data_IF_492680889745
#
_entry.id   IF_492680889745
#
_cell.length_a   1.000
_cell.length_b   1.000
_cell.length_c   1.000
_cell.angle_alpha   90.00
_cell.angle_beta   90.00
_cell.angle_gamma   90.00
#
_symmetry.space_group_name_H-M   'P 1'
#
loop_
_entity.id
_entity.type
_entity.pdbx_description
1 polymer ?
#
# COMPACT_ATOMS: atom_id res chain seq x y z
N UNK A 1 -4.57 -0.56 5.44
CA UNK A 1 -4.40 -1.89 6.40
C UNK A 1 -5.93 -2.03 7.50
N UNK A 2 -5.48 -3.19 8.38
CA UNK A 2 -6.76 -3.15 9.04
C UNK A 2 -5.73 -3.04 10.92
N UNK A 3 -5.24 -2.36 11.03
CA UNK A 3 -4.02 -1.27 12.42
C UNK A 3 -3.50 -2.49 13.11
N UNK A 4 -2.89 -3.76 12.48
CA UNK A 4 -2.51 -4.72 13.27
C UNK A 4 -0.96 -4.32 13.34
N UNK A 5 -0.67 -3.89 11.94
CA UNK A 5 0.80 -3.39 11.29
C UNK A 5 1.22 -4.94 10.89
N UNK A 6 0.56 -5.86 10.78
CA UNK A 6 1.45 -7.20 10.32
C UNK A 6 1.97 -6.89 9.03
N UNK A 7 1.84 -6.23 8.08
CA UNK A 7 2.46 -6.14 6.59
C UNK A 7 3.62 -5.42 6.62
N UNK A 8 3.27 -4.33 7.34
CA UNK A 8 4.65 -3.20 7.57
C UNK A 8 6.14 -3.93 8.45
N UNK A 9 5.31 -5.10 9.35
CA UNK A 9 7.06 -5.99 9.76
C UNK A 9 7.18 -6.88 9.05
N UNK A 10 6.36 -7.57 8.20
CA UNK A 10 6.68 -8.63 6.81
C UNK A 10 7.48 -7.64 6.00
N UNK A 11 7.18 -6.60 5.37
CA UNK A 11 7.97 -6.46 3.87
C UNK A 11 9.34 -5.33 4.79
N UNK A 12 9.03 -5.07 6.09
CA UNK A 12 10.49 -4.40 6.13
C UNK A 12 11.39 -5.40 6.53
N UNK A 13 11.33 -6.81 6.20
CA UNK A 13 12.43 -7.68 6.19
C UNK A 13 12.95 -8.58 4.77
N UNK A 14 12.04 -8.27 3.98
CA UNK A 14 12.06 -8.68 2.64
C UNK A 14 12.77 -7.57 1.53
N UNK A 15 13.28 -7.74 0.56
CA UNK A 15 13.66 -7.32 -0.88
C UNK A 15 12.47 -7.72 -1.85
N UNK A 16 11.32 -7.26 -1.96
CA UNK A 16 10.29 -7.56 -2.91
C UNK A 16 9.85 -6.16 -3.51
N UNK A 17 9.12 -6.55 -4.06
CA UNK A 17 8.05 -5.09 -5.05
C UNK A 17 6.75 -5.44 -4.47
N UNK A 18 6.55 -4.55 -3.61
CA UNK A 18 5.13 -4.44 -2.89
C UNK A 18 3.81 -4.12 -3.99
N UNK A 19 2.97 -5.09 -3.78
CA UNK A 19 1.72 -4.12 -4.72
C UNK A 19 0.70 -4.67 -4.11
N UNK A 20 0.03 -3.19 -3.98
CA UNK A 20 -1.25 -3.40 -3.66
C UNK A 20 -2.69 -3.77 -4.40
N UNK A 21 -3.37 -4.54 -3.99
CA UNK A 21 -4.80 -5.10 -4.57
C UNK A 21 -6.18 -4.34 -3.74
N UNK A 22 -6.75 -3.72 -4.73
CA UNK A 22 -8.22 -3.43 -3.91
C UNK A 22 -8.98 -3.01 -4.60
N UNK A 23 -10.13 -2.08 -4.24
CA UNK A 23 -11.34 -1.78 -5.40
C UNK A 23 -11.14 0.04 -5.54
N UNK A 24 -11.09 0.19 -6.90
CA UNK A 24 -11.41 1.87 -7.04
C UNK A 24 -11.86 2.62 -6.33
N UNK A 25 -13.42 2.26 -5.64
CA UNK A 25 -13.87 2.58 -4.68
C UNK A 25 -13.65 2.98 -3.56
N UNK A 26 -12.05 2.32 -3.03
CA UNK A 26 -11.24 2.90 -1.67
C UNK A 26 -10.57 3.55 -2.01
N UNK A 27 -10.38 4.38 -3.52
CA UNK A 27 -9.40 5.68 -3.48
C UNK A 27 -9.64 6.65 -2.72
N UNK A 28 -8.69 7.02 -1.89
CA UNK A 28 -8.91 8.46 -1.05
C UNK A 28 -7.55 9.62 -1.72
N UNK A 29 -7.76 10.79 -1.01
CA UNK A 29 -6.50 11.54 -1.62
C UNK A 29 -5.57 11.23 -0.84
N UNK A 30 -5.67 10.75 0.72
CA UNK A 30 -4.51 10.13 1.11
C UNK A 30 -5.17 9.19 2.31
N UNK A 31 -3.98 7.97 2.45
CA UNK A 31 -3.95 7.48 3.58
C UNK A 31 -3.68 7.47 5.16
N UNK A 32 -3.25 9.12 5.19
CA UNK A 32 -3.05 9.60 6.47
C UNK A 32 -1.74 8.71 6.73
N UNK A 33 -0.49 8.55 6.37
CA UNK A 33 0.49 7.68 6.65
C UNK A 33 1.10 8.03 7.97
N UNK A 34 1.33 7.26 8.77
CA UNK A 34 2.52 7.29 9.98
C UNK A 34 3.92 7.26 9.61
N UNK A 35 4.69 7.68 10.65
CA UNK A 35 6.40 7.57 10.20
C UNK A 35 6.80 5.74 10.07
N UNK A 36 5.52 4.82 10.87
CA UNK A 36 6.35 3.48 10.07
C UNK A 36 5.74 2.78 9.63
N UNK A 37 4.41 3.18 8.66
CA UNK A 37 3.90 2.95 7.26
C UNK A 37 5.11 2.85 5.97
N UNK A 38 4.55 1.93 5.82
CA UNK A 38 5.74 1.37 4.59
C UNK A 38 4.62 1.42 3.18
N UNK A 39 5.57 2.49 2.41
CA UNK A 39 4.51 2.82 0.93
C UNK A 39 4.60 1.18 0.32
N UNK A 40 3.16 0.51 -0.85
CA UNK A 40 3.28 -0.10 -1.48
C UNK A 40 3.93 0.54 -2.72
N UNK A 41 5.17 -0.21 -3.68
CA UNK A 41 4.98 0.18 -4.75
C UNK A 41 3.87 0.28 -5.98
N UNK A 42 2.92 -0.51 -6.01
CA UNK A 42 2.07 -0.04 -6.77
C UNK A 42 1.00 -0.34 -6.45
N UNK A 43 -0.34 -0.01 -6.87
CA UNK A 43 -1.88 -0.15 -6.72
C UNK A 43 -2.71 -0.45 -7.68
N UNK A 44 -3.00 -1.71 -7.73
CA UNK A 44 -3.84 -2.25 -8.74
C UNK A 44 -5.32 -2.15 -8.22
N UNK A 45 -6.45 -1.89 -8.99
CA UNK A 45 -7.47 -1.70 -8.88
C UNK A 45 -8.87 -2.11 -10.39
N UNK A 46 -9.51 -2.23 -10.56
CA UNK A 46 -10.49 -2.64 -11.70
C UNK A 46 -10.01 -1.00 -12.87
N UNK A 47 -9.87 -0.21 -12.40
CA UNK A 47 -9.73 0.91 -13.32
C UNK A 47 -7.88 0.98 -13.63
N UNK A 48 -7.61 0.14 -13.50
CA UNK A 48 -5.79 -0.06 -13.93
C UNK A 48 -5.01 -0.19 -12.46
N UNK A 49 -3.54 0.06 -13.25
CA UNK A 49 -2.56 0.03 -12.20
C UNK A 49 -1.71 1.57 -11.90
N UNK A 50 -1.86 2.11 -10.81
CA UNK A 50 -1.15 3.07 -10.57
C UNK A 50 0.32 2.83 -9.82
N UNK A 51 1.04 3.76 -9.95
CA UNK A 51 2.58 3.88 -8.77
C UNK A 51 2.09 4.27 -7.95
N UNK A 52 2.27 3.74 -6.67
CA UNK A 52 1.71 4.63 -5.57
C UNK A 52 3.17 5.72 -5.28
N UNK A 53 2.92 7.31 -5.28
CA UNK A 53 3.80 7.57 -5.46
C UNK A 53 3.93 7.88 -3.34
N UNK A 54 5.14 8.31 -3.14
CA UNK A 54 5.09 8.62 -1.74
C UNK A 54 4.15 10.14 -1.59
#
# INVERSE_FOLDING_TARGET
GYGGGYFDRTLAGMDTVAVGVGFELGRVPSTLPQPHDKPMEWIVTEAGAARALP
#
